data_IF_940276839824
#
_entry.id   IF_940276839824
#
_cell.length_a   1.000
_cell.length_b   1.000
_cell.length_c   1.000
_cell.angle_alpha   90.00
_cell.angle_beta   90.00
_cell.angle_gamma   90.00
#
_symmetry.space_group_name_H-M   'P 1'
#
loop_
_entity.id
_entity.type
_entity.pdbx_description
1 polymer ?
#
# COMPACT_ATOMS: atom_id res chain seq x y z
N UNK A 1 11.87 -45.03 -11.06
CA UNK A 1 11.57 -44.25 -9.95
C UNK A 1 11.94 -42.72 -10.00
N UNK A 2 10.79 -42.18 -9.32
CA UNK A 2 10.33 -40.65 -9.15
C UNK A 2 11.90 -40.00 -9.08
N UNK A 3 12.77 -40.26 -8.60
CA UNK A 3 14.19 -39.70 -8.31
C UNK A 3 14.90 -39.32 -9.90
N UNK A 4 14.59 -39.89 -10.73
CA UNK A 4 14.75 -39.59 -12.25
C UNK A 4 13.75 -39.47 -12.96
N UNK A 5 13.03 -38.39 -12.44
CA UNK A 5 11.88 -37.46 -13.29
C UNK A 5 11.47 -36.03 -12.32
N UNK A 6 12.35 -35.04 -12.96
CA UNK A 6 12.03 -33.57 -12.77
C UNK A 6 10.55 -33.49 -12.70
N UNK A 7 10.02 -33.28 -11.60
CA UNK A 7 8.43 -32.86 -11.19
C UNK A 7 8.33 -32.08 -10.46
N UNK A 8 7.30 -30.68 -10.47
CA UNK A 8 7.18 -29.74 -10.24
C UNK A 8 5.70 -29.61 -10.00
N UNK A 9 5.58 -29.63 -8.54
CA UNK A 9 3.99 -29.71 -7.63
C UNK A 9 3.17 -28.10 -8.03
N UNK A 10 1.94 -28.55 -8.38
CA UNK A 10 1.59 -26.94 -7.99
C UNK A 10 0.88 -26.71 -6.61
N UNK A 11 0.06 -26.15 -5.97
CA UNK A 11 -0.93 -25.38 -5.30
C UNK A 11 -1.59 -26.51 -4.38
N UNK A 12 -1.01 -27.08 -3.05
CA UNK A 12 -1.71 -27.78 -2.39
C UNK A 12 -1.38 -29.37 -3.29
N UNK A 13 -0.20 -30.10 -2.51
CA UNK A 13 0.77 -31.21 -2.65
C UNK A 13 -0.18 -32.18 -2.02
N UNK A 14 -0.42 -33.41 -2.62
CA UNK A 14 -1.18 -34.70 -1.80
C UNK A 14 -0.19 -35.46 -1.06
N UNK A 15 1.13 -35.09 -1.92
CA UNK A 15 2.24 -35.94 -2.23
C UNK A 15 2.20 -36.75 -3.70
N UNK A 16 1.17 -36.51 -4.64
CA UNK A 16 1.53 -37.18 -6.02
C UNK A 16 0.98 -35.89 -7.17
N UNK A 17 0.35 -35.14 -6.84
CA UNK A 17 0.31 -34.47 -8.04
C UNK A 17 -0.55 -33.25 -7.04
N UNK A 18 0.30 -31.71 -7.69
CA UNK A 18 -0.20 -30.59 -7.57
C UNK A 18 -2.30 -30.10 -7.61
N UNK A 19 -3.27 -29.37 -6.93
CA UNK A 19 -4.64 -29.22 -7.41
C UNK A 19 -4.25 -28.17 -9.15
N UNK A 20 -5.06 -28.89 -10.06
CA UNK A 20 -5.44 -27.66 -11.41
C UNK A 20 -5.95 -26.42 -10.81
N UNK A 21 -5.76 -25.21 -11.22
CA UNK A 21 -6.11 -23.59 -10.72
C UNK A 21 -7.45 -24.51 -11.39
N UNK A 22 -7.42 -24.17 -12.93
CA UNK A 22 -8.64 -24.53 -13.57
C UNK A 22 -9.65 -25.45 -13.11
N UNK A 23 -9.48 -26.82 -13.06
CA UNK A 23 -10.06 -27.48 -12.22
C UNK A 23 -10.49 -27.08 -10.82
N UNK A 24 -10.37 -26.49 -10.28
CA UNK A 24 -10.85 -25.71 -9.30
C UNK A 24 -12.01 -24.35 -9.25
N UNK A 25 -11.36 -23.73 -10.27
CA UNK A 25 -12.04 -22.28 -10.86
C UNK A 25 -13.06 -22.60 -12.13
N UNK A 26 -13.37 -23.81 -12.22
CA UNK A 26 -14.11 -24.61 -13.33
C UNK A 26 -15.75 -24.00 -13.36
N UNK A 27 -16.10 -23.70 -12.02
CA UNK A 27 -17.45 -23.07 -12.17
C UNK A 27 -17.59 -21.64 -12.16
N UNK A 28 -16.47 -20.44 -11.56
CA UNK A 28 -16.02 -19.57 -12.35
C UNK A 28 -15.99 -19.00 -13.73
N UNK A 29 -15.20 -20.11 -14.24
CA UNK A 29 -15.01 -19.74 -15.67
C UNK A 29 -16.19 -20.39 -16.56
N UNK A 30 -16.91 -21.45 -15.69
CA UNK A 30 -17.82 -22.03 -16.43
C UNK A 30 -19.28 -20.97 -16.94
N UNK A 31 -19.49 -20.19 -15.29
CA UNK A 31 -19.91 -18.71 -15.83
C UNK A 31 -19.84 -17.49 -16.40
N UNK A 32 -18.54 -17.30 -16.63
CA UNK A 32 -17.85 -16.54 -17.85
C UNK A 32 -18.33 -17.18 -19.08
N UNK A 33 -18.18 -18.60 -19.55
CA UNK A 33 -18.70 -18.52 -20.70
C UNK A 33 -19.99 -18.81 -21.01
N UNK A 34 -20.59 -19.38 -20.09
CA UNK A 34 -22.49 -19.02 -20.22
C UNK A 34 -22.87 -17.64 -20.72
N UNK A 35 -22.04 -16.86 -19.84
CA UNK A 35 -22.50 -15.23 -20.00
C UNK A 35 -21.98 -14.82 -21.03
N UNK A 36 -21.00 -15.23 -21.63
CA UNK A 36 -20.15 -14.94 -23.12
C UNK A 36 -21.38 -15.33 -24.33
N UNK A 37 -21.60 -16.94 -24.33
CA UNK A 37 -23.16 -17.13 -24.51
C UNK A 37 -24.17 -16.77 -24.90
N UNK A 38 -24.48 -16.23 -23.62
CA UNK A 38 -26.02 -15.39 -23.54
C UNK A 38 -25.51 -13.94 -24.51
N UNK A 39 -24.28 -13.18 -23.93
CA UNK A 39 -24.21 -12.14 -24.53
C UNK A 39 -24.32 -12.29 -26.19
N UNK A 40 -23.28 -13.47 -26.78
CA UNK A 40 -23.27 -13.51 -28.37
C UNK A 40 -24.83 -13.91 -29.26
N UNK A 41 -25.59 -15.18 -28.25
CA UNK A 41 -26.78 -14.77 -28.84
C UNK A 41 -27.86 -14.08 -28.93
N UNK A 42 -27.56 -13.24 -27.60
CA UNK A 42 -28.35 -12.06 -27.18
C UNK A 42 -28.13 -10.50 -28.25
N UNK A 43 -26.80 -10.12 -28.87
CA UNK A 43 -26.51 -9.54 -29.71
C UNK A 43 -26.46 -10.24 -31.33
N UNK A 44 -26.60 -11.04 -31.20
CA UNK A 44 -26.52 -11.94 -32.58
C UNK A 44 -27.66 -12.22 -33.10
N UNK A 45 -28.35 -12.44 -32.22
CA UNK A 45 -29.99 -12.79 -32.94
C UNK A 45 -30.94 -11.76 -32.83
N UNK A 46 -30.69 -10.37 -32.07
CA UNK A 46 -31.22 -9.19 -32.40
C UNK A 46 -31.70 -9.13 -30.91
N UNK A 47 -31.89 -8.16 -30.52
CA UNK A 47 -32.55 -7.43 -29.02
C UNK A 47 -33.79 -7.61 -28.96
N UNK A 48 -34.24 -8.83 -29.40
CA UNK A 48 -35.68 -8.96 -29.00
C UNK A 48 -35.76 -9.97 -27.70
N UNK A 49 -36.36 -9.82 -26.38
CA UNK A 49 -36.47 -10.52 -25.26
C UNK A 49 -37.75 -11.14 -25.88
N UNK A 50 -38.01 -12.68 -25.60
CA UNK A 50 -38.51 -13.30 -26.08
C UNK A 50 -40.12 -12.84 -25.32
N UNK A 51 -41.32 -12.73 -26.10
CA UNK A 51 -42.18 -12.02 -25.53
C UNK A 51 -43.83 -13.03 -26.24
N UNK A 52 -44.68 -13.21 -25.49
CA UNK A 52 -45.73 -13.38 -25.51
C UNK A 52 -46.67 -13.00 -26.84
N UNK A 53 -47.06 -13.56 -27.78
CA UNK A 53 -48.07 -13.02 -28.60
C UNK A 53 -49.55 -13.96 -27.95
N UNK A 54 -50.30 -12.78 -27.69
CA UNK A 54 -51.54 -12.75 -26.88
C UNK A 54 -52.78 -12.69 -27.55
N UNK A 55 -53.62 -13.65 -28.37
CA UNK A 55 -54.62 -13.64 -29.63
C UNK A 55 -55.95 -13.26 -28.49
N UNK A 56 -57.24 -13.14 -28.98
CA UNK A 56 -58.50 -12.94 -28.04
C UNK A 56 -59.33 -14.03 -28.37
N UNK A 57 -58.96 -15.00 -29.24
CA UNK A 57 -59.63 -16.38 -29.72
C UNK A 57 -58.70 -17.24 -29.67
N UNK A 58 -59.51 -19.01 -30.15
CA UNK A 58 -59.02 -19.65 -30.51
C UNK A 58 -58.32 -19.75 -32.07
N UNK A 59 -57.16 -19.95 -32.03
CA UNK A 59 -56.29 -20.45 -33.36
C UNK A 59 -56.86 -21.25 -33.75
N UNK A 60 -56.53 -22.01 -35.09
CA UNK A 60 -56.30 -23.55 -35.75
C UNK A 60 -55.22 -23.58 -35.52
N UNK A 61 -54.72 -25.33 -35.25
CA UNK A 61 -53.59 -25.55 -35.38
C UNK A 61 -52.28 -24.83 -36.61
N UNK A 62 -52.94 -25.08 -37.88
CA UNK A 62 -52.20 -24.79 -39.11
C UNK A 62 -52.09 -23.30 -39.09
N UNK A 63 -52.96 -22.24 -38.29
CA UNK A 63 -52.79 -20.91 -38.15
C UNK A 63 -52.06 -20.16 -37.68
N UNK A 64 -51.98 -20.90 -36.22
CA UNK A 64 -50.45 -21.60 -35.11
C UNK A 64 -48.91 -21.23 -35.66
N UNK A 65 -48.87 -22.16 -36.58
CA UNK A 65 -47.81 -22.71 -37.33
C UNK A 65 -47.43 -21.75 -38.50
N UNK A 66 -48.15 -20.92 -39.02
CA UNK A 66 -47.77 -20.10 -40.04
C UNK A 66 -47.58 -18.90 -39.15
N UNK A 67 -48.58 -18.30 -38.10
CA UNK A 67 -48.25 -16.99 -37.38
C UNK A 67 -46.48 -17.40 -36.79
N UNK A 68 -46.59 -18.38 -36.21
CA UNK A 68 -44.88 -18.29 -35.98
C UNK A 68 -44.26 -18.61 -36.67
N UNK A 69 -44.45 -19.20 -38.12
CA UNK A 69 -42.71 -19.18 -39.32
C UNK A 69 -43.60 -17.62 -40.05
N UNK A 70 -43.98 -16.70 -39.98
CA UNK A 70 -44.17 -15.50 -39.93
C UNK A 70 -43.52 -14.71 -39.01
N UNK A 71 -43.34 -14.73 -37.81
CA UNK A 71 -42.76 -13.75 -36.76
C UNK A 71 -41.53 -14.61 -37.24
N UNK A 72 -40.99 -15.88 -36.74
CA UNK A 72 -39.93 -16.26 -37.13
C UNK A 72 -39.07 -15.70 -38.66
N UNK A 73 -39.45 -15.35 -39.53
CA UNK A 73 -39.22 -14.77 -40.76
C UNK A 73 -38.57 -13.27 -40.65
N UNK A 74 -39.69 -12.95 -39.85
CA UNK A 74 -39.79 -11.22 -40.06
C UNK A 74 -38.41 -10.77 -38.58
N UNK A 75 -37.89 -11.48 -37.43
CA UNK A 75 -37.37 -11.01 -36.35
C UNK A 75 -36.01 -11.94 -36.10
N UNK A 76 -35.67 -12.81 -37.29
CA UNK A 76 -34.39 -13.72 -37.51
C UNK A 76 -33.46 -12.91 -37.64
N UNK A 77 -32.56 -12.91 -37.38
CA UNK A 77 -31.15 -12.66 -37.42
C UNK A 77 -31.03 -10.70 -37.50
N UNK A 78 -29.70 -10.55 -37.52
CA UNK A 78 -29.48 -9.22 -37.43
C UNK A 78 -29.75 -8.15 -38.80
N UNK A 79 -30.19 -8.70 -39.40
CA UNK A 79 -31.01 -7.92 -40.56
C UNK A 79 -32.77 -7.92 -40.15
N UNK A 80 -33.01 -8.38 -39.07
CA UNK A 80 -34.44 -8.15 -38.82
C UNK A 80 -34.46 -7.52 -37.44
N UNK A 81 -33.51 -7.37 -37.25
CA UNK A 81 -33.39 -6.29 -35.66
C UNK A 81 -34.10 -4.97 -36.31
N UNK A 82 -35.05 -4.42 -35.72
CA UNK A 82 -35.58 -2.67 -35.98
C UNK A 82 -36.69 -3.37 -37.13
N UNK A 83 -37.16 -4.37 -37.63
CA UNK A 83 -38.65 -4.52 -38.14
C UNK A 83 -39.62 -4.59 -37.45
N UNK A 84 -40.86 -3.38 -38.09
CA UNK A 84 -41.76 -3.48 -36.94
C UNK A 84 -42.89 -4.59 -37.53
N UNK A 85 -43.02 -5.45 -36.66
CA UNK A 85 -44.27 -6.39 -37.25
C UNK A 85 -45.76 -5.89 -37.07
N UNK A 86 -46.50 -5.76 -37.85
CA UNK A 86 -47.81 -5.75 -37.85
C UNK A 86 -48.46 -7.16 -37.44
N UNK A 87 -49.57 -6.53 -36.61
CA UNK A 87 -50.29 -7.29 -35.50
C UNK A 87 -51.78 -7.23 -36.27
N UNK A 88 -52.00 -8.20 -37.01
CA UNK A 88 -53.37 -8.27 -37.14
C UNK A 88 -54.68 -8.84 -36.29
N UNK A 89 -55.96 -8.39 -36.10
CA UNK A 89 -57.22 -9.32 -35.52
C UNK A 89 -56.94 -8.78 -34.11
N UNK A 90 -56.32 -7.70 -33.49
CA UNK A 90 -56.31 -7.56 -31.87
C UNK A 90 -55.41 -8.14 -31.39
N UNK A 91 -54.74 -8.66 -31.79
CA UNK A 91 -53.59 -9.31 -31.02
C UNK A 91 -52.40 -8.30 -30.92
N UNK A 92 -52.13 -8.74 -29.46
CA UNK A 92 -51.26 -7.92 -28.45
C UNK A 92 -49.74 -8.33 -28.22
N UNK A 93 -48.63 -7.91 -28.55
CA UNK A 93 -47.35 -8.73 -27.48
C UNK A 93 -46.82 -7.73 -26.15
N UNK A 94 -46.33 -8.77 -25.70
CA UNK A 94 -46.10 -8.79 -24.54
C UNK A 94 -44.51 -8.90 -24.58
N UNK A 95 -43.37 -8.40 -24.23
CA UNK A 95 -42.28 -8.61 -23.77
C UNK A 95 -42.11 -8.74 -22.64
N UNK A 96 -41.85 -10.11 -22.50
CA UNK A 96 -41.04 -10.16 -21.22
C UNK A 96 -39.39 -10.70 -21.62
N UNK A 97 -38.81 -10.11 -20.78
CA UNK A 97 -37.20 -9.69 -20.55
C UNK A 97 -36.78 -8.58 -19.67
N UNK A 98 -35.97 -8.81 -19.24
CA UNK A 98 -35.15 -7.66 -17.88
C UNK A 98 -34.07 -7.17 -19.31
N UNK A 99 -34.30 -5.70 -19.53
CA UNK A 99 -33.13 -5.16 -20.65
C UNK A 99 -32.05 -5.59 -20.25
N UNK A 100 -30.76 -5.67 -20.48
CA UNK A 100 -29.62 -6.18 -20.00
C UNK A 100 -28.70 -4.67 -19.41
N UNK A 101 -29.28 -3.62 -19.61
CA UNK A 101 -28.82 -2.27 -19.12
C UNK A 101 -29.47 -2.32 -17.26
N UNK A 102 -30.62 -2.67 -17.21
CA UNK A 102 -31.50 -3.27 -15.87
C UNK A 102 -31.15 -3.99 -15.53
N UNK A 103 -30.30 -5.29 -16.03
CA UNK A 103 -29.52 -6.53 -15.31
C UNK A 103 -28.50 -6.65 -15.34
N UNK A 104 -27.52 -5.39 -15.65
CA UNK A 104 -25.90 -4.80 -15.01
C UNK A 104 -25.09 -5.73 -15.65
N UNK A 105 -25.61 -6.01 -17.39
CA UNK A 105 -24.48 -7.25 -17.36
C UNK A 105 -23.64 -6.84 -17.89
N UNK A 106 -23.08 -5.71 -18.23
CA UNK A 106 -21.60 -5.17 -18.35
C UNK A 106 -21.33 -4.93 -17.26
N UNK A 107 -21.36 -4.98 -16.25
CA UNK A 107 -21.07 -5.08 -14.73
C UNK A 107 -20.38 -6.54 -14.48
N UNK A 108 -21.52 -6.98 -15.10
CA UNK A 108 -21.17 -8.89 -14.58
C UNK A 108 -19.70 -9.22 -15.48
N UNK A 109 -19.76 -8.81 -16.51
CA UNK A 109 -18.51 -9.15 -17.17
C UNK A 109 -17.14 -8.28 -16.77
N UNK A 110 -17.21 -7.43 -16.08
CA UNK A 110 -16.29 -6.98 -16.04
C UNK A 110 -15.61 -7.49 -14.13
N UNK A 111 -16.78 -7.79 -13.57
CA UNK A 111 -16.56 -8.75 -12.60
C UNK A 111 -15.92 -9.93 -12.72
N UNK A 112 -16.02 -10.51 -13.88
CA UNK A 112 -15.93 -11.90 -14.19
C UNK A 112 -14.51 -11.62 -14.76
N UNK A 113 -14.15 -10.55 -15.31
CA UNK A 113 -12.77 -11.01 -15.85
C UNK A 113 -11.61 -10.60 -14.67
N UNK A 114 -11.97 -10.00 -13.58
CA UNK A 114 -11.27 -9.91 -11.83
C UNK A 114 -11.66 -10.89 -11.26
N UNK A 115 -12.48 -11.74 -11.33
CA UNK A 115 -12.68 -12.95 -10.85
C UNK A 115 -12.11 -13.93 -11.22
N UNK A 116 -11.27 -14.60 -12.69
CA UNK A 116 -10.82 -15.33 -13.20
C UNK A 116 -9.10 -14.87 -12.60
N UNK A 117 -8.69 -13.27 -12.86
CA UNK A 117 -7.66 -12.81 -12.17
C UNK A 117 -7.16 -13.58 -10.97
N UNK A 118 -8.07 -13.27 -10.26
CA UNK A 118 -8.18 -13.90 -8.74
C UNK A 118 -7.36 -15.38 -8.42
N UNK A 119 -8.12 -16.04 -9.38
CA UNK A 119 -7.59 -17.83 -9.43
C UNK A 119 -5.92 -17.87 -9.60
N UNK A 120 -5.58 -16.81 -10.54
CA UNK A 120 -4.37 -16.83 -10.75
C UNK A 120 -3.40 -15.50 -10.19
N UNK A 121 -3.83 -14.97 -9.18
CA UNK A 121 -3.29 -13.76 -7.66
C UNK A 121 -2.73 -13.27 -8.81
N UNK A 122 -3.45 -12.76 -10.49
CA UNK A 122 -3.09 -11.91 -11.50
C UNK A 122 -3.70 -10.86 -11.08
N UNK A 123 -2.43 -9.31 -10.68
CA UNK A 123 -3.18 -8.11 -10.70
C UNK A 123 -3.77 -7.55 -11.83
N UNK A 124 -4.87 -6.60 -11.73
CA UNK A 124 -5.83 -6.10 -13.13
C UNK A 124 -5.16 -5.35 -13.88
N UNK A 125 -3.86 -4.54 -13.52
CA UNK A 125 -3.41 -4.32 -14.79
C UNK A 125 -2.65 -4.97 -15.50
N UNK A 126 -2.63 -6.64 -15.12
CA UNK A 126 -2.26 -6.72 -16.36
C UNK A 126 -2.97 -7.82 -17.13
N UNK A 127 -4.10 -7.51 -17.29
CA UNK A 127 -5.24 -7.93 -17.97
C UNK A 127 -5.49 -6.67 -18.60
N UNK A 128 -4.97 -5.57 -18.70
CA UNK A 128 -5.05 -4.40 -19.21
C UNK A 128 -6.41 -4.38 -18.48
N UNK A 129 -6.83 -4.22 -17.02
CA UNK A 129 -8.12 -3.62 -16.66
C UNK A 129 -7.51 -1.98 -15.98
N UNK A 130 -7.67 -1.19 -16.74
CA UNK A 130 -7.37 0.08 -15.88
C UNK A 130 -8.73 1.25 -15.10
N UNK A 131 -9.56 0.15 -15.29
CA UNK A 131 -10.94 1.33 -14.83
C UNK A 131 -10.41 1.91 -13.70
N UNK A 132 -9.73 1.19 -12.32
CA UNK A 132 -9.20 2.18 -11.54
C UNK A 132 -8.47 1.93 -11.43
N UNK A 133 -6.91 2.37 -12.10
CA UNK A 133 -5.78 2.51 -12.09
C UNK A 133 -5.07 4.17 -12.42
N UNK A 134 -4.54 4.96 -11.69
CA UNK A 134 -3.85 5.72 -12.17
C UNK A 134 -2.14 5.29 -12.64
N UNK A 135 -1.44 6.08 -13.29
CA UNK A 135 -0.14 5.85 -14.12
C UNK A 135 0.57 5.87 -12.70
N UNK A 136 0.48 6.59 -11.83
CA UNK A 136 1.52 6.62 -10.48
C UNK A 136 1.69 5.68 -9.71
N UNK A 137 0.42 4.54 -9.82
CA UNK A 137 -0.43 3.24 -9.02
C UNK A 137 0.32 2.09 -9.72
N UNK A 138 0.72 2.40 -11.00
CA UNK A 138 1.20 0.90 -11.98
C UNK A 138 2.58 0.67 -11.51
N UNK A 139 3.38 1.45 -11.30
CA UNK A 139 4.39 1.11 -11.03
C UNK A 139 4.79 -0.01 -9.62
N UNK A 140 3.92 0.44 -8.55
CA UNK A 140 4.24 0.14 -7.48
C UNK A 140 3.15 -1.01 -7.78
N UNK A 141 2.09 -1.40 -8.22
CA UNK A 141 1.30 -2.46 -8.99
C UNK A 141 1.61 -3.46 -9.69
N UNK A 142 3.23 -2.89 -10.37
CA UNK A 142 4.11 -4.01 -10.79
C UNK A 142 4.95 -4.70 -10.20
N UNK A 143 5.44 -3.74 -9.15
CA UNK A 143 6.36 -4.27 -7.71
C UNK A 143 5.84 -5.31 -7.49
N UNK A 144 3.86 -5.41 -6.78
CA UNK A 144 3.14 -6.46 -6.47
C UNK A 144 3.14 -7.44 -7.40
N UNK A 145 2.83 -7.60 -8.67
CA UNK A 145 2.49 -8.35 -9.28
C UNK A 145 3.46 -9.44 -9.37
N UNK A 146 5.33 -8.85 -9.09
CA UNK A 146 6.68 -9.87 -9.53
C UNK A 146 6.67 -10.29 -7.50
N UNK A 147 6.07 -9.62 -6.71
CA UNK A 147 6.21 -10.34 -5.37
C UNK A 147 5.05 -11.38 -5.05
N UNK A 148 3.80 -10.79 -5.60
CA UNK A 148 2.60 -11.63 -4.75
C UNK A 148 2.46 -13.23 -6.19
N UNK A 149 2.21 -12.89 -7.48
CA UNK A 149 2.36 -13.51 -8.12
C UNK A 149 3.76 -14.41 -8.54
N UNK A 150 4.40 -14.10 -8.72
CA UNK A 150 5.68 -14.47 -9.53
C UNK A 150 6.36 -15.08 -8.78
N UNK A 151 7.31 -14.48 -7.69
CA UNK A 151 8.27 -15.26 -6.73
C UNK A 151 7.55 -16.31 -6.40
N UNK A 152 6.49 -16.57 -5.96
CA UNK A 152 6.03 -17.97 -5.07
C UNK A 152 6.26 -19.20 -6.01
N UNK A 153 5.96 -18.77 -7.64
CA UNK A 153 6.61 -19.88 -8.77
C UNK A 153 7.99 -19.90 -8.21
N UNK A 154 8.70 -19.03 -8.77
CA UNK A 154 9.79 -19.00 -9.28
C UNK A 154 10.90 -19.68 -8.05
N UNK A 155 10.62 -19.18 -6.40
CA UNK A 155 11.24 -19.84 -5.50
C UNK A 155 10.57 -21.57 -5.35
N UNK A 156 9.74 -21.64 -5.63
CA UNK A 156 9.34 -23.45 -5.82
C UNK A 156 9.85 -23.97 -7.15
N UNK A 157 10.25 -23.00 -7.95
CA UNK A 157 11.28 -23.94 -8.91
C UNK A 157 12.50 -24.05 -8.65
N UNK A 158 12.86 -23.07 -7.90
CA UNK A 158 14.59 -23.17 -7.08
C UNK A 158 14.87 -24.50 -6.17
N UNK A 159 13.72 -24.19 -5.33
CA UNK A 159 13.43 -25.41 -4.49
C UNK A 159 13.50 -26.35 -4.80
N UNK A 160 13.10 -27.12 -6.05
CA UNK A 160 12.79 -28.34 -6.52
C UNK A 160 14.11 -28.35 -7.41
N UNK A 161 14.95 -27.22 -8.22
CA UNK A 161 15.71 -27.97 -8.51
C UNK A 161 16.82 -28.22 -7.48
N UNK A 162 17.36 -27.27 -6.89
CA UNK A 162 17.82 -27.60 -5.51
C UNK A 162 17.20 -29.05 -4.92
N UNK A 163 16.52 -29.51 -4.98
CA UNK A 163 16.28 -30.62 -4.08
C UNK A 163 16.23 -32.21 -5.13
N UNK A 164 15.94 -31.71 -6.96
CA UNK A 164 16.51 -33.14 -7.17
C UNK A 164 17.29 -32.99 -8.06
N UNK A 165 17.97 -31.55 -8.88
CA UNK A 165 18.95 -31.42 -10.12
C UNK A 165 20.12 -31.20 -8.53
N UNK A 166 20.23 -30.79 -7.58
CA UNK A 166 21.68 -31.18 -6.91
C UNK A 166 22.32 -32.05 -5.77
N UNK A 167 22.85 -32.97 -5.46
CA UNK A 167 23.30 -33.48 -4.66
C UNK A 167 23.04 -32.50 -3.02
N UNK A 168 23.27 -33.47 -1.98
CA UNK A 168 23.68 -32.68 -0.92
C UNK A 168 24.56 -32.30 -0.95
N UNK A 169 26.02 -32.26 -1.30
CA UNK A 169 27.31 -31.74 -1.07
C UNK A 169 27.39 -30.83 -2.43
N UNK A 170 26.60 -30.85 -3.39
CA UNK A 170 26.58 -29.50 -4.68
C UNK A 170 25.82 -28.51 -3.69
N UNK A 171 24.65 -28.75 -3.49
CA UNK A 171 23.98 -27.84 -2.44
C UNK A 171 24.82 -26.81 -1.32
N UNK A 172 25.77 -27.15 -1.27
CA UNK A 172 26.51 -25.95 -0.30
C UNK A 172 27.57 -24.67 -1.54
N UNK A 173 27.75 -25.22 -2.56
CA UNK A 173 28.38 -24.50 -2.90
C UNK A 173 27.92 -23.60 -4.50
N UNK A 174 26.92 -24.67 -5.08
CA UNK A 174 25.34 -24.58 -5.69
C UNK A 174 24.20 -24.33 -5.63
N UNK A 175 23.35 -23.47 -5.64
CA UNK A 175 22.60 -22.89 -5.49
C UNK A 175 21.18 -22.48 -7.11
N UNK A 176 20.33 -22.28 -7.58
CA UNK A 176 19.85 -22.04 -8.41
C UNK A 176 18.65 -20.63 -8.06
N UNK A 177 19.04 -19.81 -8.88
CA UNK A 177 18.15 -19.15 -8.46
C UNK A 177 17.16 -18.08 -9.84
N UNK A 178 16.54 -17.25 -9.98
CA UNK A 178 15.68 -16.83 -10.99
C UNK A 178 16.43 -15.34 -10.82
N UNK A 179 16.57 -14.57 -11.64
CA UNK A 179 17.05 -13.59 -11.56
C UNK A 179 15.37 -12.47 -12.11
N UNK A 180 15.27 -12.06 -10.90
CA UNK A 180 14.08 -10.99 -10.83
C UNK A 180 14.22 -9.45 -10.94
N UNK A 181 15.26 -9.39 -10.67
CA UNK A 181 15.32 -7.63 -10.89
C UNK A 181 15.36 -7.67 -12.30
N UNK A 182 15.38 -8.45 -13.21
CA UNK A 182 15.01 -7.55 -14.27
C UNK A 182 13.46 -6.84 -14.56
N UNK A 183 12.99 -7.67 -14.17
CA UNK A 183 11.11 -7.36 -13.23
C UNK A 183 10.89 -6.46 -13.04
N UNK A 184 11.62 -6.06 -11.95
CA UNK A 184 11.52 -5.00 -10.50
C UNK A 184 12.68 -4.13 -10.60
N UNK A 185 13.29 -4.06 -12.09
CA UNK A 185 14.62 -2.77 -12.65
C UNK A 185 12.94 -1.17 -12.49
N UNK A 186 13.10 -0.90 -11.62
CA UNK A 186 12.82 0.78 -11.66
C UNK A 186 13.82 1.26 -12.16
N UNK A 187 13.96 2.42 -12.44
CA UNK A 187 14.80 3.36 -12.85
C UNK A 187 16.50 3.11 -12.26
N UNK A 188 17.25 2.15 -12.96
CA UNK A 188 18.52 1.87 -12.99
C UNK A 188 19.15 2.82 -12.80
N UNK A 189 19.02 4.49 -12.49
CA UNK A 189 19.27 5.52 -11.85
C UNK A 189 19.40 5.33 -10.29
N UNK A 190 18.01 5.07 -9.96
CA UNK A 190 18.02 4.87 -8.20
C UNK A 190 18.12 3.72 -7.78
N UNK A 191 18.25 2.82 -8.61
CA UNK A 191 19.18 1.51 -7.62
C UNK A 191 20.70 1.53 -7.33
N UNK A 192 21.46 2.03 -8.73
CA UNK A 192 22.78 2.59 -8.68
C UNK A 192 22.98 3.56 -7.73
N UNK A 193 22.61 4.49 -7.36
CA UNK A 193 22.41 5.66 -6.55
C UNK A 193 22.48 4.96 -5.02
N UNK A 194 21.63 3.95 -5.19
CA UNK A 194 21.40 3.31 -3.17
C UNK A 194 22.55 2.46 -3.37
N UNK A 195 23.18 2.14 -4.26
CA UNK A 195 24.44 1.00 -4.28
C UNK A 195 25.89 2.66 -3.79
N UNK A 196 25.65 3.13 -5.06
CA UNK A 196 26.56 4.59 -4.55
C UNK A 196 26.67 4.83 -2.79
N UNK A 197 25.85 5.14 -2.12
CA UNK A 197 25.37 5.20 -0.90
C UNK A 197 25.89 3.80 -0.45
N UNK A 198 25.71 3.26 -0.65
CA UNK A 198 25.96 1.61 0.34
C UNK A 198 27.53 1.92 0.27
N UNK A 199 27.85 1.62 -0.58
CA UNK A 199 29.59 1.82 -0.77
C UNK A 199 30.49 3.07 -0.27
N UNK A 200 29.82 4.27 -0.59
CA UNK A 200 29.88 5.55 0.31
C UNK A 200 30.00 5.29 2.00
N UNK A 201 29.04 5.18 2.53
CA UNK A 201 28.56 4.82 3.85
C UNK A 201 28.95 2.84 4.32
N UNK A 202 30.28 2.68 3.59
CA UNK A 202 30.81 1.29 4.47
C UNK A 202 29.91 0.55 4.84
N UNK A 203 28.81 0.18 4.26
CA UNK A 203 27.66 -1.12 4.16
C UNK A 203 27.98 -2.37 3.46
N UNK A 204 28.12 -1.88 2.27
CA UNK A 204 28.68 -2.56 1.32
C UNK A 204 29.79 -2.37 0.26
N UNK A 205 30.72 -3.89 0.44
CA UNK A 205 32.11 -3.86 -1.06
C UNK A 205 31.07 -3.88 -2.24
N UNK A 206 32.26 -3.55 -3.02
CA UNK A 206 32.43 -3.67 -4.34
C UNK A 206 32.24 -5.18 -4.78
N UNK A 207 32.24 -6.18 -4.31
CA UNK A 207 32.08 -7.74 -4.78
C UNK A 207 30.99 -8.04 -3.92
N UNK A 208 30.11 -7.74 -2.89
CA UNK A 208 28.75 -7.86 -2.54
C UNK A 208 27.53 -7.20 -3.37
N UNK A 209 28.04 -5.76 -4.19
CA UNK A 209 27.26 -5.05 -5.37
C UNK A 209 27.08 -6.00 -6.56
N UNK A 210 28.28 -6.75 -7.07
CA UNK A 210 28.62 -7.56 -7.93
C UNK A 210 27.76 -8.57 -7.88
N UNK A 211 28.21 -9.37 -6.29
CA UNK A 211 27.19 -10.54 -6.04
C UNK A 211 25.70 -10.61 -6.03
N UNK A 212 25.16 -8.75 -5.85
CA UNK A 212 23.83 -8.88 -5.88
C UNK A 212 23.51 -8.28 -7.73
N UNK A 213 24.44 -7.75 -7.99
CA UNK A 213 24.49 -7.74 -10.12
C UNK A 213 24.11 -9.35 -10.72
N UNK A 214 24.59 -10.34 -10.22
CA UNK A 214 25.63 -11.65 -10.46
C UNK A 214 26.18 -11.43 -11.47
N UNK A 215 27.03 -10.81 -10.82
CA UNK A 215 28.51 -10.98 -11.55
C UNK A 215 29.67 -11.77 -10.43
N UNK A 216 30.23 -12.46 -11.11
CA UNK A 216 31.97 -12.93 -10.38
C UNK A 216 32.44 -11.71 -9.76
N UNK A 217 32.67 -12.46 -8.21
CA UNK A 217 33.73 -11.17 -7.82
C UNK A 217 35.04 -10.88 -8.33
N UNK A 218 36.09 -9.65 -7.81
CA UNK A 218 37.21 -9.32 -8.57
C UNK A 218 37.96 -10.31 -8.22
N UNK A 219 38.48 -11.09 -9.22
CA UNK A 219 40.16 -12.08 -9.24
C UNK A 219 40.83 -11.19 -8.31
N UNK A 220 41.16 -9.99 -8.58
CA UNK A 220 42.16 -8.80 -7.97
C UNK A 220 42.16 -8.89 -6.55
N UNK A 221 40.98 -9.00 -5.71
CA UNK A 221 40.52 -9.28 -4.36
C UNK A 221 40.24 -7.34 -3.93
N UNK A 222 39.87 -6.51 -4.99
CA UNK A 222 40.04 -4.96 -5.21
C UNK A 222 38.35 -5.34 -4.66
N UNK A 223 37.64 -5.80 -4.91
CA UNK A 223 36.26 -5.95 -4.57
C UNK A 223 35.94 -5.99 -2.62
N UNK A 224 36.97 -6.54 -2.39
CA UNK A 224 36.74 -6.64 -1.21
C UNK A 224 36.60 -5.81 -0.12
N UNK A 225 37.24 -4.22 -1.02
CA UNK A 225 37.60 -3.31 0.43
C UNK A 225 36.08 -2.77 0.14
N UNK A 226 35.62 -1.94 1.89
CA UNK A 226 35.39 -1.35 2.74
C UNK A 226 35.50 0.04 2.14
N UNK A 227 34.76 0.94 1.51
CA UNK A 227 35.21 2.41 1.67
C UNK A 227 34.76 2.64 3.12
N UNK A 228 35.54 3.59 3.79
CA UNK A 228 35.12 4.44 5.17
C UNK A 228 35.19 5.50 4.83
N UNK A 229 33.99 6.50 4.74
CA UNK A 229 34.04 7.78 4.86
C UNK A 229 35.19 8.50 5.46
N UNK A 230 36.13 9.94 4.93
CA UNK A 230 37.10 10.25 5.86
C UNK A 230 36.73 10.60 7.54
N UNK A 231 35.73 11.13 7.36
CA UNK A 231 34.81 11.48 8.46
C UNK A 231 34.63 10.34 10.16
N UNK A 232 34.95 8.73 9.47
CA UNK A 232 34.35 7.66 10.17
C UNK A 232 35.98 6.72 10.47
N UNK A 233 37.03 7.52 10.20
CA UNK A 233 38.09 6.82 10.36
C UNK A 233 38.95 7.58 11.92
N UNK A 234 39.58 6.59 12.89
CA UNK A 234 39.84 7.09 13.57
C UNK A 234 41.19 7.72 13.85
N UNK A 235 41.27 8.95 15.03
CA UNK A 235 42.30 9.38 14.23
C UNK A 235 43.89 8.91 14.77
N UNK A 236 44.16 7.63 15.32
CA UNK A 236 45.00 6.94 15.23
C UNK A 236 45.97 6.05 13.61
N UNK A 237 44.60 5.77 12.31
CA UNK A 237 45.28 5.90 11.39
C UNK A 237 45.58 7.48 10.35
N UNK A 238 45.43 8.22 10.97
CA UNK A 238 45.89 9.21 10.09
C UNK A 238 47.47 10.04 10.49
N UNK A 239 48.25 9.25 11.40
CA UNK A 239 49.50 9.59 11.80
C UNK A 239 50.63 9.01 10.42
N UNK A 240 49.89 9.26 9.40
CA UNK A 240 50.87 9.40 8.48
C UNK A 240 50.93 10.94 7.91
N UNK A 241 52.10 11.51 7.84
CA UNK A 241 52.22 12.95 7.98
C UNK A 241 51.57 13.53 6.37
N UNK A 242 50.40 14.33 6.25
CA UNK A 242 50.29 14.51 5.00
C UNK A 242 51.28 16.16 5.21
N UNK A 243 51.28 16.17 3.93
CA UNK A 243 51.90 17.86 3.55
C UNK A 243 50.75 18.67 4.29
N UNK A 244 50.99 19.97 4.61
CA UNK A 244 49.86 21.10 5.19
C UNK A 244 49.76 21.50 3.71
N UNK A 245 47.97 21.60 3.84
CA UNK A 245 48.06 23.01 3.42
C UNK A 245 47.05 23.92 4.50
N UNK A 246 46.57 25.26 4.00
CA UNK A 246 46.75 26.60 4.84
C UNK A 246 45.13 26.50 5.53
N UNK A 247 45.22 27.03 6.31
CA UNK A 247 44.30 27.57 7.83
C UNK A 247 42.60 27.46 6.80
N UNK A 248 41.52 26.74 6.85
CA UNK A 248 39.89 27.57 7.21
C UNK A 248 39.08 27.35 8.49
N UNK A 249 38.73 28.07 9.05
CA UNK A 249 38.27 27.66 10.70
C UNK A 249 37.38 27.12 10.21
N UNK A 250 37.25 25.37 10.43
CA UNK A 250 36.35 24.15 10.47
C UNK A 250 35.45 24.76 12.17
N UNK A 251 34.22 24.81 11.99
CA UNK A 251 33.19 25.03 12.71
C UNK A 251 33.11 23.53 13.70
N UNK A 252 33.21 24.09 14.76
CA UNK A 252 33.18 22.57 15.90
C UNK A 252 31.89 21.92 15.57
N UNK A 253 32.31 20.25 15.28
CA UNK A 253 31.62 19.43 15.47
C UNK A 253 30.68 19.02 16.59
N UNK A 254 29.36 18.83 16.57
CA UNK A 254 28.15 18.67 18.48
C UNK A 254 29.53 18.10 19.53
N UNK A 255 29.49 18.72 20.34
CA UNK A 255 30.46 17.24 21.41
C UNK A 255 29.73 16.15 21.43
N UNK A 256 28.15 15.96 21.11
CA UNK A 256 27.49 15.08 21.77
C UNK A 256 27.98 13.67 21.23
N UNK A 257 28.38 13.91 20.17
CA UNK A 257 28.87 12.56 19.04
C UNK A 257 30.05 12.06 19.63
N UNK A 258 30.82 12.55 19.99
CA UNK A 258 31.81 11.62 20.87
C UNK A 258 31.71 11.44 22.30
N UNK A 259 30.87 11.72 22.83
CA UNK A 259 30.29 11.28 24.30
C UNK A 259 29.45 9.77 23.81
N UNK A 260 28.57 9.60 23.25
CA UNK A 260 27.82 8.30 22.80
C UNK A 260 29.06 7.06 22.51
N UNK A 261 30.25 7.65 21.77
CA UNK A 261 31.20 6.01 21.15
C UNK A 261 31.91 5.37 22.31
N UNK A 262 32.19 6.53 23.33
CA UNK A 262 33.21 6.33 24.57
C UNK A 262 32.64 6.03 25.83
N UNK A 263 31.42 6.08 26.36
CA UNK A 263 30.43 5.93 27.48
C UNK A 263 31.05 4.62 27.52
N UNK A 264 30.98 4.62 28.87
CA UNK A 264 31.18 3.25 29.65
C UNK A 264 30.28 3.08 31.28
N UNK A 265 29.16 3.23 30.76
CA UNK A 265 27.83 3.39 31.59
C UNK A 265 27.34 2.27 32.49
N UNK A 266 27.77 1.80 33.91
CA UNK A 266 27.23 1.37 35.10
C UNK A 266 25.72 1.56 35.23
N UNK A 267 24.89 0.23 35.86
CA UNK A 267 23.48 0.01 35.94
C UNK A 267 23.27 0.47 37.31
N UNK A 268 24.21 0.45 37.85
CA UNK A 268 24.54 -0.21 39.63
C UNK A 268 24.97 0.70 39.92
N UNK A 269 24.83 1.34 41.24
CA UNK A 269 26.08 2.08 42.18
C UNK A 269 27.17 0.78 42.81
N UNK A 270 26.68 -0.51 42.83
CA UNK A 270 27.63 -1.53 43.44
C UNK A 270 28.55 -2.16 42.33
N UNK A 271 27.98 -1.76 41.02
CA UNK A 271 28.66 -2.27 39.28
C UNK A 271 29.79 -0.97 39.31
N UNK A 272 30.31 -0.03 39.69
CA UNK A 272 30.24 1.22 39.49
C UNK A 272 32.19 1.03 39.86
N UNK A 273 32.80 1.16 38.71
CA UNK A 273 34.48 0.81 38.93
C UNK A 273 35.04 2.33 38.27
N UNK A 274 36.47 2.57 38.71
CA UNK A 274 37.30 3.32 38.33
C UNK A 274 37.02 3.68 36.49
N UNK A 275 36.94 2.73 36.01
CA UNK A 275 36.69 2.48 34.46
C UNK A 275 35.37 3.27 33.56
N UNK A 276 34.52 3.34 34.75
CA UNK A 276 33.38 3.83 34.01
C UNK A 276 33.26 4.99 33.96
N UNK A 277 32.69 6.02 33.04
CA UNK A 277 32.52 7.06 32.62
C UNK A 277 30.94 7.66 33.26
N UNK A 278 30.24 6.76 33.62
CA UNK A 278 28.60 7.10 33.74
C UNK A 278 27.43 5.90 34.72
N UNK A 279 27.34 6.55 35.35
CA UNK A 279 26.07 6.11 36.37
C UNK A 279 24.39 6.15 35.63
N UNK A 280 24.08 5.23 35.39
CA UNK A 280 22.47 5.22 34.88
C UNK A 280 21.44 5.78 36.22
N UNK A 281 20.45 6.49 36.29
CA UNK A 281 19.95 7.22 36.94
C UNK A 281 19.21 6.30 37.59
N UNK A 282 18.26 5.62 36.73
CA UNK A 282 17.32 4.43 37.49
C UNK A 282 17.23 3.19 35.88
N UNK A 283 17.27 1.88 36.04
CA UNK A 283 17.46 1.23 35.41
C UNK A 283 16.14 1.01 34.54
N UNK A 284 14.77 1.79 34.74
CA UNK A 284 13.96 2.42 33.80
C UNK A 284 14.43 3.37 32.55
N UNK A 285 15.33 4.15 33.03
CA UNK A 285 15.71 5.25 32.10
C UNK A 285 16.39 4.48 30.37
N UNK A 286 17.12 3.12 31.08
CA UNK A 286 17.94 3.09 29.99
C UNK A 286 16.99 2.13 28.54
N UNK A 287 15.76 2.24 29.20
CA UNK A 287 14.84 1.98 28.06
C UNK A 287 14.33 3.73 27.66
N UNK A 288 14.37 4.32 26.83
CA UNK A 288 13.56 5.22 26.66
C UNK A 288 12.35 5.60 26.60
N UNK A 289 12.29 7.33 27.46
CA UNK A 289 10.84 7.22 28.31
C UNK A 289 9.50 6.92 27.08
N UNK A 290 9.24 6.57 26.13
CA UNK A 290 8.04 6.21 25.13
C UNK A 290 7.90 4.38 25.43
N UNK A 291 9.56 4.40 25.39
CA UNK A 291 9.48 2.77 25.08
C UNK A 291 8.97 2.37 26.64
N UNK A 292 9.18 3.04 27.87
CA UNK A 292 8.63 2.96 29.11
C UNK A 292 7.24 2.95 29.08
N UNK A 293 6.94 3.55 28.69
CA UNK A 293 5.42 3.87 28.40
C UNK A 293 4.16 2.77 28.16
N UNK A 294 5.19 1.87 26.85
CA UNK A 294 4.54 1.00 26.72
C UNK A 294 3.80 -0.27 27.63
N UNK A 295 2.72 -0.16 27.46
CA UNK A 295 2.04 -1.42 28.69
C UNK A 295 2.58 -3.15 28.18
N UNK A 296 3.04 -3.57 29.40
CA UNK A 296 3.47 -5.11 29.44
C UNK A 296 5.24 -5.12 28.92
N UNK A 297 5.66 -4.09 29.20
CA UNK A 297 6.86 -4.06 28.75
C UNK A 297 7.67 -5.91 29.04
N UNK A 298 7.55 -5.97 29.63
CA UNK A 298 8.37 -7.26 30.53
C UNK A 298 7.74 -8.30 30.38
N UNK A 299 6.67 -8.36 29.86
CA UNK A 299 5.76 -9.91 29.27
C UNK A 299 5.42 -9.35 27.90
N UNK A 300 6.35 -8.93 26.92
CA UNK A 300 5.94 -8.89 25.70
C UNK A 300 7.71 -9.20 24.55
N UNK A 301 7.64 -9.96 23.57
CA UNK A 301 8.96 -9.88 22.71
C UNK A 301 9.72 -8.02 22.64
N UNK A 302 10.61 -8.28 22.28
CA UNK A 302 11.22 -6.83 21.90
C UNK A 302 10.84 -6.19 20.50
N UNK A 303 10.22 -6.88 19.97
CA UNK A 303 9.45 -6.99 18.51
C UNK A 303 8.13 -5.98 18.54
N UNK A 304 6.94 -6.60 19.90
CA UNK A 304 5.66 -5.94 20.25
C UNK A 304 6.15 -3.97 20.98
N UNK A 305 7.39 -4.68 21.93
CA UNK A 305 7.76 -3.15 22.44
C UNK A 305 8.00 -2.03 20.99
N UNK A 306 8.39 -2.73 20.18
CA UNK A 306 9.44 -1.77 19.32
C UNK A 306 8.15 -1.20 18.49
N UNK A 307 6.92 -1.85 17.82
CA UNK A 307 5.54 -1.51 17.53
C UNK A 307 5.46 -0.45 18.24
N UNK A 308 4.91 -0.66 19.75
CA UNK A 308 4.37 -0.21 20.74
C UNK A 308 4.52 1.46 20.57
N UNK A 309 5.96 1.35 20.76
CA UNK A 309 6.88 2.64 20.54
C UNK A 309 6.62 3.52 19.84
N UNK A 310 6.81 2.76 18.62
CA UNK A 310 6.03 3.50 17.10
C UNK A 310 4.87 4.01 17.02
N UNK A 311 3.83 3.31 17.71
CA UNK A 311 2.83 3.97 18.10
C UNK A 311 2.24 5.39 18.91
N UNK A 312 3.13 4.96 19.91
CA UNK A 312 3.12 6.14 20.62
C UNK A 312 3.55 7.64 20.19
N UNK A 313 4.85 7.36 19.27
CA UNK A 313 5.57 8.62 18.95
C UNK A 313 4.23 9.17 17.92
N UNK A 314 3.48 8.56 17.36
CA UNK A 314 2.65 8.49 16.07
C UNK A 314 1.26 8.92 16.91
N UNK A 315 1.15 8.95 18.20
CA UNK A 315 -0.24 8.67 18.72
C UNK A 315 -0.36 10.44 19.01
N UNK A 316 -1.76 10.78 18.85
CA UNK A 316 -2.03 12.59 18.42
C UNK A 316 -3.05 12.61 20.31
N UNK A 317 -2.53 13.55 20.36
CA UNK A 317 -2.86 14.12 21.63
C UNK A 317 -2.73 15.54 21.90
N UNK A 318 -2.79 15.86 23.38
CA UNK A 318 -2.08 17.08 23.71
C UNK A 318 -0.76 17.59 23.59
N UNK A 319 0.11 18.26 23.24
CA UNK A 319 1.31 18.31 23.07
C UNK A 319 2.32 18.87 23.95
N UNK A 320 1.16 19.95 24.32
CA UNK A 320 1.47 21.48 25.57
C UNK A 320 -0.21 21.91 26.34
N UNK A 321 0.56 22.32 27.58
CA UNK A 321 -0.55 22.86 28.19
C UNK A 321 -0.92 23.98 27.45
N UNK A 322 -0.06 25.14 26.93
CA UNK A 322 -0.83 26.38 26.69
C UNK A 322 -0.87 26.42 24.56
N UNK A 323 -1.25 24.88 24.43
CA UNK A 323 -0.98 25.05 22.55
C UNK A 323 -2.16 25.96 22.31
N UNK A 324 -3.13 26.97 22.65
CA UNK A 324 -3.84 27.57 22.37
C UNK A 324 -3.49 28.79 22.44
N UNK A 325 -2.61 29.35 22.98
CA UNK A 325 -1.34 30.20 23.16
C UNK A 325 0.21 30.37 22.72
N UNK A 326 0.20 29.16 22.12
CA UNK A 326 1.68 28.46 21.28
C UNK A 326 1.47 28.71 19.33
N UNK A 327 2.13 29.34 19.10
CA UNK A 327 2.15 28.95 17.52
C UNK A 327 3.47 27.69 17.41
N UNK A 328 3.03 26.64 17.05
CA UNK A 328 3.64 25.84 16.54
C UNK A 328 3.77 25.11 14.94
N UNK A 329 4.55 25.06 14.14
CA UNK A 329 5.05 24.56 12.74
C UNK A 329 3.78 23.20 12.63
N UNK A 330 3.10 23.13 11.56
CA UNK A 330 1.93 21.97 11.47
C UNK A 330 1.96 20.62 12.45
N UNK A 331 0.46 21.21 13.47
CA UNK A 331 0.33 20.30 14.55
C UNK A 331 -0.98 19.75 14.64
N UNK A 332 -0.90 18.43 14.72
CA UNK A 332 -1.81 17.84 14.94
C UNK A 332 -2.78 17.79 16.50
N UNK A 333 -4.03 18.23 16.58
CA UNK A 333 -4.56 18.07 18.55
C UNK A 333 -5.95 16.72 18.25
N UNK A 334 -5.96 15.99 18.77
CA UNK A 334 -6.70 15.00 18.84
C UNK A 334 -7.85 15.75 20.16
N UNK A 335 -9.24 15.71 19.91
CA UNK A 335 -10.57 16.17 20.25
C UNK A 335 -10.69 15.34 21.35
N UNK A 336 -10.51 15.54 22.92
CA UNK A 336 -11.01 14.40 24.05
C UNK A 336 -9.71 12.93 24.35
N UNK A 337 -8.44 13.68 23.86
CA UNK A 337 -7.71 12.58 24.73
C UNK A 337 -8.48 12.18 26.00
N UNK A 338 -8.08 10.86 26.27
CA UNK A 338 -7.90 10.10 27.14
C UNK A 338 -6.51 9.66 27.89
N UNK A 339 -6.51 9.13 29.16
CA UNK A 339 -5.31 8.34 29.96
C UNK A 339 -5.80 7.21 29.71
N UNK A 340 -4.65 6.82 29.02
CA UNK A 340 -5.20 5.07 29.12
C UNK A 340 -5.39 4.31 29.96
N UNK A 341 -6.29 3.33 29.78
CA UNK A 341 -6.58 2.53 30.92
C UNK A 341 -5.98 1.74 31.19
N UNK A 342 -5.16 1.08 30.52
CA UNK A 342 -4.26 0.22 30.69
C UNK A 342 -2.87 0.64 30.27
N UNK A 343 -1.68 1.12 31.44
CA UNK A 343 -0.81 1.74 31.50
C UNK A 343 0.43 1.10 32.22
N UNK A 344 1.85 1.48 32.05
CA UNK A 344 2.81 0.99 32.94
C UNK A 344 2.90 1.90 33.86
N UNK A 345 3.95 1.75 35.23
CA UNK A 345 3.35 2.74 36.65
C UNK A 345 4.03 3.56 35.99
N UNK A 346 5.62 3.83 35.05
CA UNK A 346 6.04 4.99 34.43
C UNK A 346 5.22 6.20 34.18
N UNK A 347 4.18 6.11 33.23
CA UNK A 347 3.20 6.76 32.99
C UNK A 347 2.43 7.49 33.82
N UNK A 348 2.10 7.09 34.73
CA UNK A 348 1.54 8.10 36.48
C UNK A 348 2.87 8.59 36.84
N UNK A 349 3.84 8.46 37.40
CA UNK A 349 5.03 8.99 37.30
C UNK A 349 5.38 10.18 36.46
N UNK A 350 5.44 9.86 35.35
CA UNK A 350 5.32 11.63 34.23
C UNK A 350 4.52 12.52 34.22
N UNK A 351 3.42 12.30 35.13
CA UNK A 351 1.92 13.63 34.80
C UNK A 351 1.72 13.56 33.38
N UNK A 352 2.06 12.87 32.04
CA UNK A 352 1.92 13.57 31.31
C UNK A 352 0.63 14.10 30.63
N UNK A 353 0.12 14.85 29.56
CA UNK A 353 -0.89 14.81 28.82
C UNK A 353 -1.39 13.74 28.28
N UNK A 354 -2.63 13.28 27.63
CA UNK A 354 -3.02 12.16 27.19
C UNK A 354 -3.06 12.14 26.07
N UNK A 355 -2.88 10.97 25.21
CA UNK A 355 -2.47 10.75 23.78
C UNK A 355 -3.32 9.97 23.75
N UNK A 356 -4.27 9.83 22.67
CA UNK A 356 -5.29 8.82 22.05
C UNK A 356 -6.72 8.76 22.92
N UNK A 357 -7.37 8.14 22.12
CA UNK A 357 -8.14 7.75 22.94
C UNK A 357 -8.58 6.10 23.40
N UNK A 358 -9.32 5.54 24.48
CA UNK A 358 -9.79 4.44 25.09
C UNK A 358 -10.91 3.85 24.06
N UNK A 359 -11.25 3.04 23.30
CA UNK A 359 -12.01 2.16 22.53
C UNK A 359 -12.08 0.99 22.93
N UNK A 360 -13.62 0.50 22.76
CA UNK A 360 -13.88 -0.88 23.12
C UNK A 360 -14.12 -1.36 21.65
N UNK A 361 -13.38 -2.84 21.28
CA UNK A 361 -13.36 -3.33 19.84
C UNK A 361 -13.67 -4.10 20.37
N UNK A 362 -14.36 -4.52 19.47
CA UNK A 362 -15.79 -6.10 19.64
C UNK A 362 -15.27 -6.88 18.31
N UNK A 363 -14.64 -8.08 18.15
CA UNK A 363 -14.18 -9.19 17.47
C UNK A 363 -15.09 -10.09 17.41
N UNK A 364 -15.80 -10.01 16.43
CA UNK A 364 -16.80 -10.30 15.93
C UNK A 364 -16.37 -11.50 14.44
N UNK A 365 -16.87 -12.57 14.16
CA UNK A 365 -16.80 -13.23 13.06
C UNK A 365 -18.25 -13.34 12.68
N UNK A 366 -18.40 -12.16 11.33
CA UNK A 366 -19.22 -12.02 10.24
C UNK A 366 -18.84 -12.79 9.58
N UNK A 367 -19.88 -13.87 8.70
CA UNK A 367 -19.80 -14.61 7.48
C UNK A 367 -18.94 -14.89 7.06
N UNK A 368 -17.73 -14.90 7.72
CA UNK A 368 -16.63 -15.55 7.43
C UNK A 368 -15.80 -14.97 6.40
N UNK A 369 -16.52 -13.22 6.34
CA UNK A 369 -15.21 -12.42 5.66
C UNK A 369 -14.62 -11.87 6.37
N UNK A 370 -12.80 -12.02 6.46
CA UNK A 370 -11.96 -10.84 6.79
C UNK A 370 -11.64 -9.73 5.95
N UNK A 371 -12.02 -8.83 6.39
CA UNK A 371 -12.36 -7.44 5.99
C UNK A 371 -11.02 -7.31 6.76
N UNK A 372 -9.88 -7.69 6.22
CA UNK A 372 -8.63 -7.38 7.12
C UNK A 372 -8.20 -5.74 7.80
N UNK A 373 -8.32 -4.41 6.82
CA UNK A 373 -8.32 -2.89 7.48
C UNK A 373 -9.36 -2.29 7.02
N UNK A 374 -10.49 -3.15 7.35
CA UNK A 374 -12.04 -2.44 7.88
C UNK A 374 -12.35 -2.39 8.72
N UNK A 375 -12.44 -1.19 9.83
CA UNK A 375 -13.18 -1.12 10.75
C UNK A 375 -14.69 -0.57 11.31
N UNK A 376 -15.70 -1.10 11.70
CA UNK A 376 -17.43 -0.77 11.36
C UNK A 376 -17.14 0.05 13.26
N UNK A 377 -17.88 1.44 12.78
CA UNK A 377 -17.70 2.36 14.16
C UNK A 377 -18.97 2.59 13.86
N UNK A 378 -19.71 2.59 15.50
CA UNK A 378 -21.24 2.87 15.78
C UNK A 378 -21.32 4.64 15.39
N UNK A 379 -22.31 4.99 14.76
CA UNK A 379 -22.12 6.46 14.11
C UNK A 379 -22.58 7.61 15.11
N UNK A 380 -22.87 6.88 16.36
CA UNK A 380 -23.29 8.00 17.53
C UNK A 380 -21.76 8.60 18.05
N UNK A 381 -21.13 7.58 17.98
CA UNK A 381 -19.48 7.23 18.47
C UNK A 381 -19.02 8.88 17.85
N UNK A 382 -19.38 8.55 16.39
CA UNK A 382 -18.28 9.46 15.57
C UNK A 382 -19.08 10.69 15.56
N UNK A 383 -20.31 10.88 15.76
CA UNK A 383 -20.96 12.22 16.02
C UNK A 383 -20.91 12.87 17.11
N UNK A 384 -20.06 12.29 18.31
CA UNK A 384 -20.02 12.62 19.45
C UNK A 384 -18.17 13.07 19.48
N UNK A 385 -17.55 12.57 17.92
CA UNK A 385 -16.48 13.33 18.21
C UNK A 385 -14.98 12.02 18.39
N UNK A 386 -15.70 11.01 18.35
CA UNK A 386 -14.17 9.90 18.46
C UNK A 386 -13.44 9.37 17.21
N UNK A 387 -12.48 9.75 17.46
CA UNK A 387 -11.40 9.80 16.65
C UNK A 387 -10.90 11.16 16.10
N UNK A 388 -11.63 12.42 16.29
CA UNK A 388 -11.79 13.37 15.54
C UNK A 388 -10.18 14.50 16.20
N UNK A 389 -9.70 14.65 15.31
CA UNK A 389 -8.45 15.91 15.19
C UNK A 389 -8.73 16.89 14.55
N UNK A 390 -8.07 17.92 15.09
CA UNK A 390 -7.80 19.36 14.32
C UNK A 390 -6.22 19.65 13.87
N UNK A 391 -5.89 19.79 12.62
CA UNK A 391 -4.76 19.85 12.17
C UNK A 391 -4.77 21.14 11.94
N UNK A 392 -3.67 22.19 12.81
CA UNK A 392 -3.40 23.37 12.62
C UNK A 392 -1.62 23.03 11.27
N UNK A 393 -2.00 24.60 10.73
CA UNK A 393 -0.87 24.73 9.68
C UNK A 393 -0.77 26.27 9.71
N UNK A 394 0.41 26.92 10.02
CA UNK A 394 0.82 28.69 9.74
C UNK A 394 1.09 28.49 8.08
N UNK A 395 0.23 29.59 7.79
CA UNK A 395 0.88 30.05 6.56
C UNK A 395 1.22 31.37 7.13
N UNK A 396 2.43 32.00 6.12
CA UNK A 396 2.96 33.30 6.48
C UNK A 396 3.09 33.64 5.16
N UNK A 397 2.61 35.02 5.14
CA UNK A 397 2.33 36.05 3.79
C UNK A 397 3.11 37.10 4.29
N UNK A 398 4.09 38.02 3.83
CA UNK A 398 4.94 39.37 3.64
C UNK A 398 4.54 40.23 2.52
N UNK A 399 3.90 41.39 3.01
CA UNK A 399 3.61 41.80 1.73
C UNK A 399 5.75 42.88 1.09
N UNK A 400 5.83 42.76 0.49
CA UNK A 400 6.69 43.18 -0.32
C UNK A 400 6.95 44.21 -1.05
N UNK A 401 7.96 44.85 -0.73
CA UNK A 401 7.95 46.50 -2.03
C UNK A 401 8.97 45.95 -2.91
N UNK A 402 8.96 46.16 -4.01
CA UNK A 402 9.12 46.33 -5.48
C UNK A 402 10.02 47.66 -5.83
N UNK A 403 10.64 47.37 -6.25
CA UNK A 403 11.51 48.62 -7.82
C UNK A 403 10.12 49.33 -7.89
N UNK A 404 10.33 50.42 -8.55
CA UNK A 404 9.17 51.40 -9.22
C UNK A 404 7.70 51.93 -8.42
N UNK A 405 7.97 51.44 -6.94
CA UNK A 405 7.24 51.94 -5.84
C UNK A 405 5.82 51.00 -5.77
N UNK A 406 5.73 49.56 -6.38
CA UNK A 406 4.76 48.54 -6.47
C UNK A 406 4.84 48.01 -4.98
N UNK A 407 3.65 47.46 -4.69
CA UNK A 407 3.57 47.28 -2.98
C UNK A 407 2.84 46.03 -3.44
N UNK A 408 3.13 45.02 -2.64
CA UNK A 408 2.16 43.86 -2.39
C UNK A 408 0.92 44.16 -0.75
N UNK A 409 -0.22 44.00 -1.22
CA UNK A 409 -1.22 44.15 -0.74
C UNK A 409 -1.78 43.18 0.16
N UNK A 410 -1.97 42.60 1.47
CA UNK A 410 -2.94 41.31 1.70
C UNK A 410 -4.43 42.32 2.02
N UNK A 411 -5.39 41.57 1.56
CA UNK A 411 -6.94 41.85 1.11
C UNK A 411 -7.60 40.66 0.86
N UNK A 412 -8.52 41.09 0.84
CA UNK A 412 -9.99 40.19 0.01
C UNK A 412 -9.12 40.46 -1.31
N UNK A 413 -9.54 39.75 -1.98
CA UNK A 413 -8.77 39.78 -3.75
C UNK A 413 -10.22 40.43 -4.59
N UNK A 414 -9.65 41.11 -5.49
CA UNK A 414 -10.92 41.80 -6.65
C UNK A 414 -11.00 40.57 -7.92
N UNK A 415 -12.08 40.72 -8.06
CA UNK A 415 -12.46 39.66 -9.18
C UNK A 415 -11.48 39.84 -10.44
N UNK A 416 -11.24 40.87 -10.46
CA UNK A 416 -9.74 41.30 -11.80
C UNK A 416 -8.08 40.21 -11.51
N UNK A 417 -8.38 40.21 -9.72
CA UNK A 417 -6.90 39.61 -9.49
C UNK A 417 -6.38 38.35 -10.45
N UNK A 418 -5.17 37.87 -11.01
CA UNK A 418 -4.94 36.82 -11.41
C UNK A 418 -4.75 35.79 -10.02
N UNK A 419 -5.70 34.82 -10.55
CA UNK A 419 -6.07 33.56 -9.63
C UNK A 419 -6.88 33.41 -9.29
N UNK A 420 -8.09 34.57 -9.22
CA UNK A 420 -9.36 34.69 -8.67
C UNK A 420 -10.32 33.60 -8.60
N UNK A 421 -10.42 32.85 -7.14
CA UNK A 421 -11.80 31.88 -7.15
C UNK A 421 -12.78 31.92 -6.80
N UNK A 422 -13.98 31.38 -7.05
CA UNK A 422 -15.35 31.65 -6.48
C UNK A 422 -15.21 32.43 -5.19
N UNK A 423 -16.22 33.69 -4.96
CA UNK A 423 -16.74 33.89 -3.92
C UNK A 423 -17.33 33.20 -2.36
N UNK A 424 -17.48 31.95 -2.53
CA UNK A 424 -17.48 31.17 -1.60
C UNK A 424 -16.29 30.54 -1.21
N UNK A 425 -14.93 30.72 -2.02
CA UNK A 425 -13.32 30.35 -1.01
C UNK A 425 -13.00 31.33 -0.17
N UNK A 426 -13.43 32.96 0.21
CA UNK A 426 -12.78 34.02 0.89
C UNK A 426 -13.60 34.21 1.50
N UNK A 427 -15.17 33.44 1.86
CA UNK A 427 -16.27 33.78 3.18
C UNK A 427 -15.65 33.59 4.33
N UNK A 428 -14.36 33.37 4.82
CA UNK A 428 -13.83 33.71 6.00
C UNK A 428 -12.86 34.41 6.03
N UNK A 429 -12.64 35.26 5.23
CA UNK A 429 -11.66 36.76 5.46
C UNK A 429 -12.41 37.33 6.03
N UNK A 430 -11.56 38.20 6.67
CA UNK A 430 -12.07 39.66 7.53
C UNK A 430 -11.47 40.25 6.75
N UNK A 431 -11.91 41.78 6.93
CA UNK A 431 -11.93 43.42 6.47
C UNK A 431 -10.28 43.19 5.51
N UNK A 432 -9.65 42.62 6.62
CA UNK A 432 -8.36 43.27 6.71
C UNK A 432 -7.21 41.74 5.20
N UNK A 433 -7.85 40.91 4.88
CA UNK A 433 -7.68 39.51 4.19
C UNK A 433 -7.21 38.66 5.04
N UNK A 434 -7.64 38.77 6.16
CA UNK A 434 -7.05 37.62 7.24
C UNK A 434 -7.93 37.01 7.48
N UNK A 435 -8.06 35.20 8.15
CA UNK A 435 -8.46 34.78 8.75
C UNK A 435 -8.70 34.70 10.10
N UNK A 436 -9.99 34.94 10.86
CA UNK A 436 -10.21 34.93 12.42
C UNK A 436 -9.92 33.59 12.79
N UNK A 437 -8.58 33.49 13.92
CA UNK A 437 -8.19 32.08 14.34
C UNK A 437 -9.28 31.25 15.04
#
# INVERSE_FOLDING_TARGET
>A
PSEKMFHLAGLGFDGRVGYSVISKASESFSLGLAMEEFGSRYFGQGTHLGGLIKHPGRLSPEAKDNLKSSFDNVYKGLTGSHVMGVLEEGMSYEAFGIPPNDSQFLESRVFQVTEVARWFNLPPHKIKDLTRSTFSNIESSQIEFVTDSVRPWLVRWEQVIGWKLLSIIERRNIFAEYIIEGLLRGDIKTRFEAYAIARANGFMNADQVRAKENMNPTEDGSGKIYNIPLNWTNAANLLLPPEEPEDEPFDEPDEDDEEEENALVALYEEELTPEHTHLEIDETDVFGVISSITPYGNHNSTSKLIKGTKSYKQALGLYSANYLSRLDTDVSILQYPQKPIVRSFVYDTLNTYPAGQNLVVAIMTYEGYNMEDALVFNKGSLERGVGRSFYFRPYFAIEMNYAGGLKDEIMIPEKDASGYKTESSYRFLEADGLVYP
#
